data_IF_331852418502
#
_entry.id   IF_331852418502
#
_cell.length_a   1.000
_cell.length_b   1.000
_cell.length_c   1.000
_cell.angle_alpha   90.00
_cell.angle_beta   90.00
_cell.angle_gamma   90.00
#
_symmetry.space_group_name_H-M   'P 1'
#
loop_
_entity.id
_entity.type
_entity.pdbx_description
1 polymer ?
#
# COMPACT_ATOMS: atom_id res chain seq x y z
N UNK A 1 4.61 -16.35 8.81
CA UNK A 1 3.28 -15.85 7.70
C UNK A 1 3.27 -14.63 8.26
N UNK A 2 3.71 -13.99 7.08
CA UNK A 2 3.61 -12.81 6.74
C UNK A 2 2.38 -11.98 5.86
N UNK A 3 1.33 -11.23 7.11
CA UNK A 3 0.08 -10.61 7.15
C UNK A 3 1.13 -8.93 6.86
N UNK A 4 0.85 -8.32 5.68
CA UNK A 4 0.91 -6.75 5.21
C UNK A 4 -0.24 -6.41 5.45
N UNK A 5 -0.13 -5.05 5.66
CA UNK A 5 -1.26 -3.98 5.69
C UNK A 5 -1.64 -3.55 4.09
N UNK A 6 -2.57 -3.64 3.82
CA UNK A 6 -3.27 -3.51 2.51
C UNK A 6 -3.90 -2.62 2.24
N UNK A 7 -5.17 -2.38 3.38
CA UNK A 7 -5.64 -0.94 2.87
C UNK A 7 -6.58 -0.53 4.47
N UNK A 8 -7.68 0.23 3.96
CA UNK A 8 -8.63 0.75 5.41
C UNK A 8 -10.32 0.37 5.15
N UNK A 9 -10.61 0.22 5.60
CA UNK A 9 -12.41 0.30 5.86
C UNK A 9 -13.21 1.38 6.25
N UNK A 10 -13.39 2.35 5.09
CA UNK A 10 -13.46 3.93 4.97
C UNK A 10 -14.93 4.07 5.47
N UNK A 11 -15.92 2.85 4.45
CA UNK A 11 -17.32 3.36 5.05
C UNK A 11 -18.14 1.67 4.99
N UNK A 12 -19.37 2.14 5.45
CA UNK A 12 -20.32 0.95 4.99
C UNK A 12 -20.60 1.21 3.67
N UNK A 13 -21.82 0.40 3.23
CA UNK A 13 -22.03 -0.07 1.72
C UNK A 13 -23.05 -0.37 2.02
N UNK A 14 -24.56 0.17 2.04
CA UNK A 14 -25.69 -0.76 1.93
C UNK A 14 -26.00 -1.22 3.34
N UNK A 15 -27.48 -2.32 3.26
CA UNK A 15 -27.58 -2.47 4.56
C UNK A 15 -26.81 -3.68 4.69
N UNK A 16 -26.37 -4.61 3.97
CA UNK A 16 -26.20 -6.05 4.20
C UNK A 16 -24.84 -6.60 4.31
N UNK A 17 -24.27 -5.54 5.01
CA UNK A 17 -23.33 -6.11 5.81
C UNK A 17 -22.29 -5.28 4.78
N UNK A 18 -22.25 -4.95 3.73
CA UNK A 18 -21.26 -4.15 2.27
C UNK A 18 -19.82 -3.22 3.16
N UNK A 19 -18.47 -3.58 2.81
CA UNK A 19 -17.66 -2.41 3.40
C UNK A 19 -16.68 -1.91 1.86
N UNK A 20 -16.88 -0.73 2.41
CA UNK A 20 -15.51 0.43 1.29
C UNK A 20 -14.18 0.08 1.59
N UNK A 21 -13.67 -0.71 1.16
CA UNK A 21 -11.94 -1.03 1.28
C UNK A 21 -11.92 -0.13 0.19
N UNK A 22 -10.29 0.29 0.78
CA UNK A 22 -9.54 1.63 -0.01
C UNK A 22 -8.18 1.39 0.40
N UNK A 23 -7.61 0.32 -0.45
CA UNK A 23 -6.33 0.07 -0.81
C UNK A 23 -5.22 0.96 -0.69
N UNK A 24 -4.09 0.80 -0.01
CA UNK A 24 -3.43 2.17 -0.02
C UNK A 24 -2.35 2.30 -1.38
N UNK A 25 -2.53 0.93 -2.01
CA UNK A 25 -2.29 1.06 -3.42
C UNK A 25 -2.73 1.45 -4.48
N UNK A 26 -4.19 1.83 -3.92
CA UNK A 26 -5.65 2.52 -5.18
C UNK A 26 -5.75 1.31 -5.95
N UNK A 27 -5.21 0.21 -6.11
CA UNK A 27 -5.14 -0.33 -6.77
C UNK A 27 -6.25 -1.93 -6.67
N UNK A 28 -7.35 -1.79 -6.58
CA UNK A 28 -7.84 -3.31 -5.42
C UNK A 28 -8.44 -3.96 -6.85
N UNK A 29 -7.87 -4.21 -8.15
CA UNK A 29 -8.03 -5.33 -8.92
C UNK A 29 -6.94 -6.33 -8.20
N UNK A 30 -6.08 -6.12 -7.40
CA UNK A 30 -5.26 -7.44 -6.43
C UNK A 30 -6.33 -8.50 -5.85
N UNK A 31 -7.17 -7.81 -5.54
CA UNK A 31 -8.30 -8.64 -4.27
C UNK A 31 -8.83 -9.48 -5.78
N UNK A 32 -8.48 -9.79 -6.29
CA UNK A 32 -9.19 -11.01 -7.72
C UNK A 32 -8.28 -12.02 -7.28
N UNK A 33 -7.18 -12.21 -6.26
CA UNK A 33 -6.60 -13.11 -6.42
C UNK A 33 -6.36 -14.01 -4.82
N UNK A 34 -7.71 -13.03 -3.96
CA UNK A 34 -7.60 -12.80 -2.54
C UNK A 34 -8.97 -13.50 -2.19
N UNK A 35 -8.73 -14.40 -1.53
CA UNK A 35 -10.04 -15.12 -1.25
C UNK A 35 -10.44 -14.66 0.77
N UNK A 36 -9.57 -14.26 1.49
CA UNK A 36 -9.57 -14.26 2.64
C UNK A 36 -8.62 -12.98 3.19
N UNK A 37 -8.80 -11.78 4.01
CA UNK A 37 -8.44 -10.74 4.60
C UNK A 37 -8.62 -10.86 6.15
N UNK A 38 -7.71 -9.88 6.40
CA UNK A 38 -7.59 -9.95 7.67
C UNK A 38 -7.99 -8.82 8.62
N UNK A 39 -8.72 -8.46 8.98
CA UNK A 39 -9.14 -6.88 10.27
C UNK A 39 -8.75 -6.78 11.21
N UNK A 40 -7.84 -5.89 11.73
CA UNK A 40 -7.96 -5.67 13.26
C UNK A 40 -9.38 -5.21 13.92
N UNK A 41 -9.94 -6.34 14.60
CA UNK A 41 -11.25 -5.74 14.91
C UNK A 41 -11.12 -5.20 16.30
N UNK A 42 -10.14 -5.64 16.95
CA UNK A 42 -9.50 -4.93 18.25
C UNK A 42 -7.88 -4.10 18.18
N UNK A 43 -8.07 -2.79 18.27
CA UNK A 43 -6.56 -2.19 18.18
C UNK A 43 -5.89 -2.71 19.17
N UNK A 44 -4.73 -3.11 18.67
CA UNK A 44 -3.06 -3.88 19.10
C UNK A 44 -3.79 -5.26 19.12
N UNK A 45 -4.47 -6.15 18.97
CA UNK A 45 -4.65 -7.56 18.81
C UNK A 45 -4.47 -7.85 17.79
N UNK A 46 -4.02 -9.19 17.48
CA UNK A 46 -4.36 -10.06 16.18
C UNK A 46 -5.34 -9.99 15.51
N UNK A 47 -4.93 -9.50 14.06
CA UNK A 47 -6.45 -9.28 13.26
C UNK A 47 -7.07 -10.84 12.63
N UNK A 48 -8.45 -10.98 13.20
CA UNK A 48 -9.24 -11.76 12.77
C UNK A 48 -9.59 -11.67 11.28
N UNK A 49 -9.43 -12.95 10.72
CA UNK A 49 -9.55 -13.38 9.15
C UNK A 49 -11.31 -13.84 8.92
N UNK A 50 -11.15 -13.42 7.75
CA UNK A 50 -12.35 -13.03 7.08
C UNK A 50 -12.51 -13.60 6.11
N UNK A 51 -13.54 -14.23 5.32
CA UNK A 51 -13.64 -14.99 3.83
C UNK A 51 -14.17 -13.88 3.02
N UNK A 52 -14.09 -13.63 1.86
CA UNK A 52 -14.59 -12.70 0.90
C UNK A 52 -15.21 -13.23 0.25
N UNK A 53 -16.83 -12.88 0.44
CA UNK A 53 -17.96 -13.96 -0.38
C UNK A 53 -18.61 -13.12 -2.16
N UNK A 54 -18.13 -11.73 -2.04
CA UNK A 54 -18.49 -10.90 -3.25
C UNK A 54 -17.38 -9.52 -3.22
N UNK A 55 -17.14 -9.36 -4.33
CA UNK A 55 -16.23 -8.29 -4.25
C UNK A 55 -16.62 -7.32 -5.58
N UNK A 56 -16.66 -5.94 -5.44
CA UNK A 56 -17.01 -5.24 -6.39
C UNK A 56 -15.89 -4.02 -6.37
N UNK A 57 -15.37 -3.86 -7.86
CA UNK A 57 -14.31 -2.81 -8.04
C UNK A 57 -15.23 -1.29 -8.05
N UNK A 58 -14.45 -0.56 -7.65
CA UNK A 58 -14.56 0.84 -7.80
C UNK A 58 -13.56 1.79 -8.10
N UNK A 59 -13.40 2.73 -8.44
CA UNK A 59 -12.46 3.74 -8.92
C UNK A 59 -11.50 4.00 -7.48
N UNK A 60 -10.00 3.20 -7.27
CA UNK A 60 -9.65 3.49 -6.77
C UNK A 60 -10.17 2.19 -4.96
N UNK A 61 -11.10 1.94 -5.28
CA UNK A 61 -11.26 1.33 -4.20
C UNK A 61 -12.11 0.16 -4.80
N UNK A 62 -12.83 -0.65 -3.36
CA UNK A 62 -13.41 -2.03 -3.87
C UNK A 62 -14.53 -2.01 -2.61
N UNK A 63 -15.52 -2.64 -3.28
CA UNK A 63 -16.71 -2.81 -1.88
C UNK A 63 -16.64 -4.46 -2.19
N UNK A 64 -16.84 -4.55 -0.58
CA UNK A 64 -16.05 -6.18 -0.55
C UNK A 64 -17.51 -6.60 0.81
N UNK A 65 -18.06 -8.13 0.48
CA UNK A 65 -18.74 -8.57 1.30
C UNK A 65 -18.23 -9.71 2.00
N UNK A 66 -17.70 -9.67 3.24
CA UNK A 66 -17.24 -10.77 4.01
C UNK A 66 -18.60 -11.90 4.83
N UNK A 67 -18.26 -13.22 5.06
CA UNK A 67 -18.86 -14.42 5.74
C UNK A 67 -19.07 -13.65 6.91
N UNK A 68 -19.90 -13.76 7.88
CA UNK A 68 -20.63 -13.29 9.20
C UNK A 68 -20.14 -11.72 9.15
N UNK A 69 -20.26 -10.94 7.99
CA UNK A 69 -20.25 -9.55 8.11
C UNK A 69 -21.72 -9.17 7.49
N UNK A 70 -23.13 -9.66 8.11
CA UNK A 70 -24.03 -9.55 7.27
C UNK A 70 -24.94 -8.21 7.33
N UNK A 71 -25.42 -7.54 8.65
CA UNK A 71 -25.75 -6.17 8.98
C UNK A 71 -25.20 -5.25 8.62
N UNK A 72 -26.07 -4.04 9.25
CA UNK A 72 -25.15 -2.78 8.66
C UNK A 72 -24.20 -2.09 10.07
N UNK A 73 -24.84 -2.77 11.42
CA UNK A 73 -24.41 -2.67 12.47
C UNK A 73 -23.19 -2.91 12.66
N UNK A 74 -23.21 -4.60 11.97
CA UNK A 74 -22.10 -5.73 12.16
C UNK A 74 -20.40 -4.54 11.19
N UNK A 75 -21.16 -4.13 10.67
CA UNK A 75 -20.50 -3.42 9.17
C UNK A 75 -19.79 -1.99 9.84
N UNK A 76 -20.88 -1.48 10.27
CA UNK A 76 -20.18 -0.29 10.65
C UNK A 76 -19.11 -0.27 11.93
N UNK A 77 -19.53 -1.45 12.82
CA UNK A 77 -17.62 -1.67 13.74
C UNK A 77 -16.88 -1.50 13.20
N UNK A 78 -16.35 -1.85 11.69
CA UNK A 78 -14.87 -2.33 11.34
C UNK A 78 -14.61 -0.65 10.46
N UNK A 79 -15.52 -0.08 10.66
CA UNK A 79 -15.11 1.13 9.91
C UNK A 79 -14.00 1.87 10.56
N UNK A 80 -12.92 2.20 9.51
CA UNK A 80 -11.89 2.72 10.00
C UNK A 80 -10.56 1.69 10.78
N UNK A 81 -11.10 0.58 10.69
CA UNK A 81 -9.94 -0.38 10.65
C UNK A 81 -9.06 -1.10 9.55
N UNK A 82 -8.23 -1.19 10.10
CA UNK A 82 -6.65 -2.12 9.21
C UNK A 82 -7.42 -3.02 8.28
N UNK A 83 -7.05 -3.17 7.29
CA UNK A 83 -7.18 -4.85 6.46
C UNK A 83 -5.90 -5.49 6.27
N UNK A 84 -5.45 -6.53 6.38
CA UNK A 84 -4.40 -7.23 6.34
C UNK A 84 -4.59 -8.27 5.23
N UNK A 85 -3.95 -8.53 4.49
CA UNK A 85 -3.72 -9.66 3.87
C UNK A 85 -2.23 -10.42 4.02
N UNK A 86 -2.36 -11.92 3.49
CA UNK A 86 -0.98 -12.72 3.50
C UNK A 86 -0.22 -12.30 2.09
N UNK A 87 0.89 -11.86 2.12
CA UNK A 87 1.85 -11.99 1.31
C UNK A 87 1.69 -13.09 0.39
N UNK A 88 1.41 -14.33 0.45
CA UNK A 88 1.98 -15.48 -0.67
C UNK A 88 0.57 -14.91 -1.62
N UNK A 89 -0.22 -14.11 -1.05
CA UNK A 89 -1.70 -14.75 -1.68
C UNK A 89 -1.78 -13.30 -2.89
N UNK A 90 -0.85 -12.47 -2.52
CA UNK A 90 -0.74 -11.32 -4.23
C UNK A 90 -0.18 -11.73 -5.09
N UNK A 91 -0.75 -11.09 -6.48
CA UNK A 91 -0.03 -11.38 -7.56
C UNK A 91 1.04 -11.46 -7.92
N UNK A 92 1.83 -12.72 -8.52
CA UNK A 92 3.31 -12.11 -9.36
C UNK A 92 3.08 -10.68 -10.01
N UNK A 93 4.39 -10.12 -10.06
CA UNK A 93 4.15 -8.60 -10.45
C UNK A 93 4.94 -9.08 -11.92
N UNK A 94 4.98 -7.80 -12.95
CA UNK A 94 5.87 -8.12 -13.66
C UNK A 94 7.08 -7.34 -14.02
N UNK A 95 8.13 -8.02 -14.44
CA UNK A 95 9.33 -6.81 -14.17
C UNK A 95 9.21 -5.58 -14.50
N UNK A 96 10.02 -4.80 -13.59
CA UNK A 96 10.00 -3.59 -13.06
C UNK A 96 8.60 -2.97 -12.40
N UNK A 97 8.03 -3.87 -11.80
CA UNK A 97 6.73 -3.66 -11.29
C UNK A 97 7.03 -3.80 -9.85
N UNK A 98 6.53 -3.35 -8.75
CA UNK A 98 6.98 -3.30 -7.54
C UNK A 98 5.46 -3.08 -6.21
N UNK A 99 5.55 -4.15 -5.54
CA UNK A 99 4.09 -3.43 -4.39
C UNK A 99 4.98 -2.40 -3.41
N UNK A 100 4.10 -1.19 -2.83
CA UNK A 100 4.44 -0.22 -2.36
C UNK A 100 5.23 -0.66 -1.25
N UNK A 101 4.74 -1.81 -0.20
CA UNK A 101 5.18 -2.43 0.72
C UNK A 101 6.47 -2.57 0.77
N UNK A 102 7.04 -3.16 -0.61
CA UNK A 102 8.11 -3.52 -0.49
C UNK A 102 9.33 -2.04 -1.08
N UNK A 103 9.09 -1.09 -1.40
CA UNK A 103 9.59 -0.06 -1.25
C UNK A 103 9.74 1.04 0.31
N UNK A 104 8.62 0.30 1.11
CA UNK A 104 8.98 0.97 2.42
C UNK A 104 10.29 0.50 3.52
N UNK A 105 10.92 1.40 3.15
CA UNK A 105 12.19 0.99 4.41
C UNK A 105 13.61 0.74 3.75
N UNK A 106 13.73 1.14 2.06
CA UNK A 106 14.90 1.09 1.30
C UNK A 106 15.73 1.96 1.60
N UNK A 107 16.68 2.36 1.48
CA UNK A 107 17.52 3.27 1.34
C UNK A 107 18.20 3.61 0.21
N UNK A 108 17.91 4.99 -0.21
CA UNK A 108 17.83 5.89 -1.56
C UNK A 108 19.41 6.59 -1.54
N UNK A 109 20.17 6.33 -2.97
CA UNK A 109 21.13 6.99 -2.85
C UNK A 109 21.37 7.16 -4.67
N UNK A 110 21.70 8.45 -5.04
CA UNK A 110 22.16 9.18 -6.33
C UNK A 110 23.16 8.50 -6.92
N UNK A 111 23.32 8.43 -8.26
CA UNK A 111 24.05 7.99 -9.33
C UNK A 111 25.30 7.44 -8.57
N UNK A 112 25.97 8.88 -8.34
CA UNK A 112 27.26 9.54 -7.51
C UNK A 112 27.42 8.79 -6.24
N UNK A 113 26.48 8.38 -5.62
CA UNK A 113 26.85 7.50 -3.93
C UNK A 113 26.73 8.37 -2.86
N UNK A 114 25.84 9.48 -3.15
CA UNK A 114 24.82 10.19 -1.91
C UNK A 114 23.96 10.08 -1.64
N UNK A 115 24.13 9.39 -0.46
CA UNK A 115 22.68 8.87 0.34
C UNK A 115 21.67 10.16 0.72
N UNK A 116 20.78 9.93 0.16
CA UNK A 116 19.01 11.11 0.22
C UNK A 116 18.81 10.19 1.42
N UNK A 117 18.54 9.31 1.85
CA UNK A 117 17.46 8.56 3.22
C UNK A 117 16.91 7.51 2.78
N UNK A 118 16.23 7.21 3.50
CA UNK A 118 14.90 5.93 3.91
C UNK A 118 13.35 6.15 3.06
N UNK A 119 13.14 5.50 2.34
CA UNK A 119 11.68 5.87 1.95
C UNK A 119 10.85 5.40 3.18
N UNK A 120 9.85 6.30 3.24
CA UNK A 120 8.92 5.94 4.83
C UNK A 120 7.47 6.03 3.92
N UNK A 121 7.59 6.68 2.57
CA UNK A 121 6.03 6.43 2.64
C UNK A 121 5.78 6.76 0.63
N UNK A 122 4.65 6.74 0.64
CA UNK A 122 4.09 6.72 -0.84
C UNK A 122 3.00 7.74 -1.08
N UNK A 123 2.84 8.49 -2.23
CA UNK A 123 1.68 9.13 -2.17
C UNK A 123 1.33 8.98 -3.79
N UNK A 124 0.62 8.36 -4.00
CA UNK A 124 -0.24 7.91 -4.87
C UNK A 124 -1.35 8.96 -5.33
N UNK A 125 -0.70 9.12 -6.88
CA UNK A 125 -1.33 10.71 -7.78
C UNK A 125 -1.71 9.77 -8.61
N UNK A 126 -2.68 10.67 -9.29
CA UNK A 126 -3.76 9.84 -10.51
C UNK A 126 -2.77 10.14 -11.95
N UNK A 127 -1.75 10.34 -12.05
CA UNK A 127 -0.46 10.52 -13.06
C UNK A 127 0.87 9.44 -12.88
N UNK A 128 1.14 9.76 -11.72
CA UNK A 128 2.65 9.49 -11.04
C UNK A 128 2.10 9.06 -8.98
N UNK A 129 3.37 8.16 -8.99
CA UNK A 129 3.14 7.51 -7.69
C UNK A 129 4.96 8.56 -7.32
N UNK A 130 4.74 8.88 -6.10
CA UNK A 130 5.98 9.96 -5.67
C UNK A 130 6.23 9.34 -4.17
N UNK A 131 7.45 9.21 -3.70
CA UNK A 131 8.04 8.13 -2.82
C UNK A 131 8.53 9.41 -1.60
N UNK A 132 8.16 9.32 -0.70
CA UNK A 132 8.46 10.08 0.67
C UNK A 132 10.08 9.79 1.00
N UNK A 133 11.10 9.85 0.93
CA UNK A 133 12.98 9.31 1.60
C UNK A 133 12.34 10.26 2.58
N UNK A 134 12.71 10.47 3.42
CA UNK A 134 13.50 10.79 4.87
C UNK A 134 14.97 10.47 5.27
N UNK A 135 15.42 11.74 5.62
CA UNK A 135 16.88 11.68 6.63
C UNK A 135 16.16 12.54 7.66
N UNK A 136 16.24 12.22 8.50
CA UNK A 136 16.25 13.40 9.78
C UNK A 136 14.81 14.04 9.58
N UNK A 137 15.13 15.51 9.28
CA UNK A 137 13.79 16.30 9.51
C UNK A 137 14.50 16.72 7.98
N UNK A 138 15.17 16.32 6.94
CA UNK A 138 15.48 16.77 5.58
C UNK A 138 14.00 15.49 5.04
N UNK A 139 13.48 15.58 3.85
CA UNK A 139 12.54 15.04 3.27
C UNK A 139 12.38 15.27 1.52
N UNK A 140 12.78 14.61 1.18
CA UNK A 140 12.73 14.32 -0.28
C UNK A 140 11.52 13.77 -1.31
N UNK A 141 10.79 14.58 -1.88
CA UNK A 141 9.73 13.85 -2.81
C UNK A 141 10.09 13.22 -4.26
N UNK A 142 9.92 12.04 -4.05
CA UNK A 142 10.76 11.43 -5.57
C UNK A 142 10.01 10.74 -6.36
N UNK A 143 9.45 11.34 -7.69
CA UNK A 143 8.84 10.52 -8.69
C UNK A 143 9.20 9.24 -8.60
N UNK A 144 8.20 8.43 -8.89
CA UNK A 144 8.50 6.67 -9.23
C UNK A 144 8.60 6.88 -10.77
N UNK A 145 9.07 7.13 -10.95
CA UNK A 145 9.26 7.61 -12.49
C UNK A 145 10.61 7.33 -13.24
N UNK A 146 10.87 6.84 -14.59
CA UNK A 146 12.16 7.39 -15.57
C UNK A 146 12.23 8.62 -15.88
N UNK A 147 13.33 9.65 -16.34
CA UNK A 147 14.40 8.76 -15.90
C UNK A 147 14.80 8.95 -14.77
N UNK A 148 14.18 9.43 -13.82
CA UNK A 148 14.89 9.30 -11.68
C UNK A 148 15.43 8.55 -11.75
N UNK A 149 13.78 7.05 -11.49
CA UNK A 149 14.57 6.07 -10.92
C UNK A 149 15.58 5.29 -11.84
N UNK A 150 16.59 4.90 -11.16
CA UNK A 150 17.61 4.30 -12.61
C UNK A 150 17.46 2.72 -11.74
N UNK A 151 17.72 2.83 -10.82
CA UNK A 151 17.73 1.29 -9.78
C UNK A 151 16.93 0.71 -8.94
N UNK A 152 16.32 -0.33 -8.65
CA UNK A 152 15.31 -0.50 -7.59
C UNK A 152 16.06 -1.93 -7.10
N UNK A 153 16.75 -2.11 -6.01
CA UNK A 153 17.38 -3.35 -5.96
C UNK A 153 16.80 -3.80 -4.52
N UNK A 154 15.87 -4.75 -4.56
CA UNK A 154 15.03 -5.40 -3.04
C UNK A 154 15.96 -6.35 -2.38
N UNK A 155 17.06 -6.65 -3.13
CA UNK A 155 17.86 -8.18 -2.18
C UNK A 155 19.05 -6.78 -1.54
N UNK A 156 19.84 -5.82 -1.92
CA UNK A 156 20.52 -5.09 -1.43
C UNK A 156 19.38 -3.86 -0.45
N UNK A 157 17.97 -4.12 -0.26
CA UNK A 157 17.34 -2.89 0.09
C UNK A 157 18.06 -1.58 -0.30
N UNK A 158 18.49 -1.20 -1.03
CA UNK A 158 18.16 0.03 -1.76
C UNK A 158 17.65 0.53 -3.43
N UNK A 159 17.45 2.16 -3.04
CA UNK A 159 16.87 2.33 -4.45
C UNK A 159 18.55 3.80 -5.39
N UNK A 160 18.30 3.71 -5.99
CA UNK A 160 19.24 4.28 -6.90
C UNK A 160 18.56 5.29 -8.11
N UNK A 161 19.00 6.60 -7.53
CA UNK A 161 18.09 7.66 -8.28
C UNK A 161 18.96 8.97 -9.38
N UNK A 162 18.65 9.45 -10.22
CA UNK A 162 19.39 10.59 -11.15
C UNK A 162 18.59 11.36 -10.32
N UNK A 163 18.63 12.66 -9.57
CA UNK A 163 17.64 13.54 -9.07
C UNK A 163 18.22 14.95 -10.68
N UNK A 164 16.81 15.31 -10.65
CA UNK A 164 16.98 16.50 -11.05
C UNK A 164 17.04 17.91 -10.39
N UNK A 165 17.46 18.58 -11.19
CA UNK A 165 17.63 20.43 -10.62
C UNK A 165 16.28 20.43 -9.77
N UNK A 166 16.76 21.26 -8.32
CA UNK A 166 15.64 21.10 -7.31
C UNK A 166 14.78 19.75 -6.45
N UNK A 167 15.02 18.76 -7.52
CA UNK A 167 14.33 17.69 -6.62
C UNK A 167 14.93 17.09 -4.97
N UNK A 168 16.23 17.65 -4.84
CA UNK A 168 17.22 17.22 -3.61
C UNK A 168 17.40 18.62 -2.51
N UNK A 169 17.01 18.70 -1.46
CA UNK A 169 17.55 19.87 -1.09
C UNK A 169 18.58 19.66 -1.24
N UNK A 170 19.60 20.87 -1.02
CA UNK A 170 20.68 21.00 -0.74
C UNK A 170 21.35 21.32 0.47
N UNK A 171 22.79 21.05 1.03
CA UNK A 171 22.92 21.21 2.22
C UNK A 171 23.99 23.20 2.09
#
# INVERSE_FOLDING_TARGET
>A
MGLIKYGRITKAHGLSGGLKLSPFSRRPESLNSIERIYIETVPGQEPAGFDITECRFDKGSAVIYLERVETLDEAEKLIGRNVYIEKSELPELEEGEYYWFELIGLETYTEDGRYVGRVEGLIDRALQSVLVVKDGVKEALIPLSEPIIKEINLKESKIIISPIDGLLTED
#
